data_IF_855288851809
#
_entry.id   IF_855288851809
#
_cell.length_a   1.000
_cell.length_b   1.000
_cell.length_c   1.000
_cell.angle_alpha   90.00
_cell.angle_beta   90.00
_cell.angle_gamma   90.00
#
_symmetry.space_group_name_H-M   'P 1'
#
loop_
_entity.id
_entity.type
_entity.pdbx_description
1 polymer ?
#
# COMPACT_ATOMS: atom_id res chain seq x y z
N UNK A 1 40.21 -2.13 51.30
CA UNK A 1 39.56 -0.87 51.12
C UNK A 1 40.66 0.06 50.14
N UNK A 2 41.00 0.21 49.87
CA UNK A 2 40.01 0.68 48.34
C UNK A 2 40.11 0.38 46.07
N UNK A 3 39.47 0.11 45.94
CA UNK A 3 39.29 -0.07 44.41
C UNK A 3 39.31 1.23 43.47
N UNK A 4 39.72 1.43 42.54
CA UNK A 4 39.27 2.73 41.90
C UNK A 4 39.18 1.70 40.41
N UNK A 5 38.17 2.23 39.81
CA UNK A 5 37.79 1.63 38.64
C UNK A 5 38.26 3.01 37.71
N UNK A 6 38.84 2.89 36.70
CA UNK A 6 39.11 4.15 35.76
C UNK A 6 37.75 4.66 35.13
N UNK A 7 37.06 5.37 34.97
CA UNK A 7 36.16 5.58 34.09
C UNK A 7 36.40 5.32 32.75
N UNK A 8 35.84 4.24 32.04
CA UNK A 8 35.66 4.52 30.40
C UNK A 8 34.67 4.93 29.78
N UNK A 9 35.16 6.29 29.47
CA UNK A 9 33.33 6.78 29.05
C UNK A 9 33.56 6.24 27.77
N UNK A 10 32.91 5.37 27.14
CA UNK A 10 32.41 4.94 26.04
C UNK A 10 31.39 5.76 25.55
N UNK A 11 31.66 6.76 24.54
CA UNK A 11 30.56 7.66 24.36
C UNK A 11 29.99 6.76 23.33
N UNK A 12 28.98 6.08 23.53
CA UNK A 12 27.98 5.64 22.61
C UNK A 12 27.46 6.48 21.14
N UNK A 13 27.61 6.95 20.11
CA UNK A 13 27.14 7.47 18.95
C UNK A 13 25.87 6.75 19.16
N UNK A 14 24.93 7.56 19.15
CA UNK A 14 23.75 6.83 18.87
C UNK A 14 23.45 7.56 16.93
N UNK A 15 23.95 6.54 16.57
CA UNK A 15 23.11 6.74 15.23
C UNK A 15 21.78 6.35 14.57
N UNK A 16 21.58 8.11 15.06
CA UNK A 16 19.37 8.57 14.12
C UNK A 16 19.82 7.50 13.02
N UNK A 17 19.26 6.40 12.69
CA UNK A 17 18.73 6.06 11.22
C UNK A 17 17.91 6.91 11.03
N UNK A 18 18.38 7.94 10.11
CA UNK A 18 17.29 8.74 9.30
C UNK A 18 17.23 7.27 8.12
N UNK A 19 15.85 6.75 8.46
CA UNK A 19 14.98 6.38 8.10
C UNK A 19 14.47 7.47 6.60
N UNK A 20 15.11 7.20 5.92
CA UNK A 20 14.71 8.04 4.48
C UNK A 20 12.82 7.83 4.30
N UNK A 21 12.42 8.51 4.15
CA UNK A 21 10.82 8.34 3.77
C UNK A 21 11.51 8.60 2.35
N UNK A 22 11.35 7.63 1.84
CA UNK A 22 11.12 6.86 0.38
C UNK A 22 10.19 7.47 -0.35
N UNK A 23 10.26 8.95 -0.94
CA UNK A 23 9.06 9.92 -1.56
C UNK A 23 7.63 8.30 -2.03
N UNK A 24 7.40 8.40 -1.71
CA UNK A 24 5.99 7.49 -2.55
C UNK A 24 5.51 8.00 -4.15
N UNK A 25 5.93 7.81 -4.61
CA UNK A 25 6.03 8.49 -6.18
C UNK A 25 4.84 7.87 -6.67
N UNK A 26 4.68 6.56 -6.39
CA UNK A 26 3.33 6.02 -7.20
C UNK A 26 2.05 5.93 -6.66
N UNK A 27 2.21 6.84 -5.82
CA UNK A 27 0.92 6.19 -4.59
C UNK A 27 -0.02 7.35 -5.48
N UNK A 28 -1.34 6.48 -5.23
CA UNK A 28 -2.78 6.95 -6.27
C UNK A 28 -2.27 6.35 -7.63
N UNK A 29 -1.40 6.30 -8.27
CA UNK A 29 -1.49 5.77 -9.80
C UNK A 29 -1.99 4.42 -9.87
N UNK A 30 -2.23 4.21 -11.12
CA UNK A 30 -3.15 2.96 -11.85
C UNK A 30 -2.37 1.88 -11.51
N UNK A 31 -2.48 0.38 -10.99
CA UNK A 31 -1.84 -0.68 -11.60
C UNK A 31 -2.38 -1.41 -11.78
N UNK A 32 -1.60 -2.53 -12.41
CA UNK A 32 -2.12 -4.00 -12.58
C UNK A 32 -2.47 -4.74 -11.78
N UNK A 33 -3.44 -5.74 -11.26
CA UNK A 33 -3.44 -6.13 -10.01
C UNK A 33 -2.87 -7.76 -11.02
N UNK A 34 -1.82 -8.15 -9.96
CA UNK A 34 -1.47 -9.47 -10.41
C UNK A 34 -1.39 -10.98 -9.04
N UNK A 35 -1.37 -12.29 -9.30
CA UNK A 35 -1.58 -12.86 -8.40
C UNK A 35 -0.04 -13.36 -8.30
N UNK A 36 0.51 -14.29 -7.33
CA UNK A 36 1.36 -15.54 -7.35
C UNK A 36 1.06 -16.65 -8.54
N UNK A 37 1.86 -17.21 -8.83
CA UNK A 37 2.13 -18.21 -9.94
C UNK A 37 3.61 -18.27 -10.32
N UNK A 38 3.82 -19.47 -10.84
CA UNK A 38 4.73 -20.56 -11.15
C UNK A 38 5.82 -19.45 -12.38
N UNK A 39 5.46 -18.79 -12.73
CA UNK A 39 5.70 -17.64 -14.03
C UNK A 39 4.94 -16.61 -13.61
N UNK A 40 5.88 -15.68 -12.59
CA UNK A 40 5.31 -14.17 -12.38
C UNK A 40 5.87 -12.86 -13.34
N UNK A 41 4.80 -12.31 -13.59
CA UNK A 41 3.39 -11.46 -12.78
C UNK A 41 2.59 -12.60 -13.76
N UNK A 42 1.86 -12.97 -13.06
CA UNK A 42 0.28 -13.35 -13.31
C UNK A 42 -0.65 -12.29 -13.53
N UNK A 43 -1.39 -11.64 -14.38
CA UNK A 43 -2.22 -10.76 -14.01
C UNK A 43 -3.85 -11.53 -13.34
N UNK A 44 -4.41 -10.59 -12.89
CA UNK A 44 -6.02 -11.25 -12.21
C UNK A 44 -6.88 -10.88 -13.38
N UNK A 45 -7.61 -11.68 -13.92
CA UNK A 45 -8.74 -10.85 -14.52
C UNK A 45 -9.76 -9.53 -14.45
N UNK A 46 -10.63 -9.33 -15.04
CA UNK A 46 -11.39 -8.26 -14.63
C UNK A 46 -12.62 -8.94 -13.96
N UNK A 47 -12.95 -10.06 -14.83
CA UNK A 47 -14.41 -10.70 -14.11
C UNK A 47 -14.02 -11.68 -12.64
N UNK A 48 -13.18 -11.85 -12.12
CA UNK A 48 -12.59 -12.54 -10.96
C UNK A 48 -12.49 -10.84 -9.43
N UNK A 49 -12.25 -9.64 -10.38
CA UNK A 49 -12.63 -8.50 -9.08
C UNK A 49 -13.79 -7.92 -9.44
N UNK A 50 -14.83 -8.36 -10.02
CA UNK A 50 -16.28 -7.73 -10.19
C UNK A 50 -16.99 -7.18 -9.31
N UNK A 51 -17.27 -8.00 -8.31
CA UNK A 51 -17.92 -7.57 -7.19
C UNK A 51 -17.64 -6.31 -6.68
N UNK A 52 -18.67 -4.97 -6.76
CA UNK A 52 -18.63 -3.72 -6.10
C UNK A 52 -18.38 -3.55 -4.95
N UNK A 53 -18.70 -4.41 -3.50
CA UNK A 53 -19.10 -4.01 -2.39
C UNK A 53 -18.13 -4.75 -1.62
N UNK A 54 -16.72 -5.42 -2.04
CA UNK A 54 -15.31 -6.02 -1.65
C UNK A 54 -14.17 -5.23 -2.02
N UNK A 55 -13.13 -5.06 -1.33
CA UNK A 55 -11.80 -4.86 -1.36
C UNK A 55 -11.10 -5.92 -1.87
N UNK A 56 -10.16 -5.53 -3.07
CA UNK A 56 -9.47 -6.64 -3.62
C UNK A 56 -7.87 -6.21 -3.53
N UNK A 57 -7.27 -6.68 -2.82
CA UNK A 57 -6.02 -6.43 -2.66
C UNK A 57 -4.78 -7.58 -3.64
N UNK A 58 -4.12 -6.59 -4.21
CA UNK A 58 -3.09 -7.79 -5.01
C UNK A 58 -1.52 -7.05 -4.06
N UNK A 59 -0.55 -8.05 -3.56
CA UNK A 59 0.62 -7.68 -3.29
C UNK A 59 1.28 -8.32 -4.39
N UNK A 60 2.26 -7.42 -4.86
CA UNK A 60 3.49 -7.52 -5.75
C UNK A 60 3.15 -6.67 -7.23
N UNK A 61 2.23 -6.00 -7.53
CA UNK A 61 1.93 -5.18 -8.83
C UNK A 61 3.70 -4.93 -8.86
N UNK A 62 4.13 -5.14 -9.69
CA UNK A 62 5.27 -4.65 -9.87
C UNK A 62 5.55 -2.73 -10.52
N UNK A 63 4.54 -2.73 -10.87
CA UNK A 63 3.78 -0.74 -11.36
C UNK A 63 3.95 0.01 -9.82
N UNK A 64 4.19 -0.88 -8.34
CA UNK A 64 3.54 -0.11 -7.42
C UNK A 64 4.94 -0.16 -6.57
N UNK A 65 6.13 -0.57 -7.11
CA UNK A 65 7.02 -0.57 -6.36
C UNK A 65 7.23 -1.10 -4.59
N UNK A 66 7.11 -0.18 -3.55
CA UNK A 66 7.36 -0.93 -2.36
C UNK A 66 5.69 -0.49 -1.82
N UNK A 67 4.36 0.09 -2.73
CA UNK A 67 3.14 -0.10 -2.71
C UNK A 67 2.45 -1.40 -2.62
N UNK A 68 1.03 -1.03 -2.49
CA UNK A 68 0.41 -2.34 -2.90
C UNK A 68 -0.97 -2.33 -3.52
N UNK A 69 -1.10 -3.02 -4.71
CA UNK A 69 -1.95 -2.68 -5.72
C UNK A 69 -3.45 -2.76 -5.02
N UNK A 70 -4.54 -1.91 -4.50
CA UNK A 70 -6.00 -1.96 -4.19
C UNK A 70 -7.18 -1.68 -5.10
N UNK A 71 -8.18 -2.17 -5.61
CA UNK A 71 -9.09 -1.77 -6.03
C UNK A 71 -10.24 -1.84 -4.90
N UNK A 72 -10.86 -0.77 -4.85
CA UNK A 72 -11.95 -0.22 -3.76
C UNK A 72 -13.15 -0.63 -4.30
N UNK A 73 -13.88 -0.82 -3.66
CA UNK A 73 -14.98 -1.15 -3.34
C UNK A 73 -16.10 0.35 -3.15
N UNK A 74 -16.99 0.22 -4.36
CA UNK A 74 -17.75 1.57 -4.21
C UNK A 74 -16.66 2.92 -4.54
N UNK A 75 -15.95 2.40 -5.24
CA UNK A 75 -14.82 3.70 -5.61
C UNK A 75 -14.85 3.53 -7.37
N UNK A 76 -14.66 4.58 -7.73
CA UNK A 76 -14.34 4.39 -9.59
C UNK A 76 -13.03 3.62 -9.61
N UNK A 77 -13.73 2.26 -11.20
CA UNK A 77 -12.14 1.99 -10.95
C UNK A 77 -11.30 2.39 -12.20
N UNK A 78 -10.07 1.95 -12.36
CA UNK A 78 -9.18 2.94 -13.27
C UNK A 78 -9.72 1.79 -14.69
N UNK A 79 -9.56 2.18 -16.13
CA UNK A 79 -9.74 1.74 -17.18
C UNK A 79 -9.09 -0.08 -17.72
N UNK A 80 -9.40 -0.87 -17.68
CA UNK A 80 -8.94 -2.19 -17.81
C UNK A 80 -8.52 -1.68 -19.84
N UNK A 81 -6.98 -2.11 -19.71
CA UNK A 81 -6.87 -3.18 -20.67
C UNK A 81 -6.98 -4.23 -21.04
N UNK A 82 -6.85 -4.92 -22.22
CA UNK A 82 -7.33 -6.15 -22.67
C UNK A 82 -8.16 -7.50 -21.52
N UNK A 83 -8.96 -6.61 -21.04
CA UNK A 83 -9.70 -7.17 -19.54
C UNK A 83 -8.78 -7.88 -18.39
N UNK A 84 -7.82 -7.20 -17.86
CA UNK A 84 -6.92 -7.28 -17.11
C UNK A 84 -7.66 -6.35 -15.68
N UNK A 85 -7.47 -6.81 -14.98
CA UNK A 85 -7.84 -6.19 -13.40
C UNK A 85 -7.02 -5.03 -13.03
N UNK A 86 -7.39 -4.25 -13.02
CA UNK A 86 -6.46 -2.64 -12.41
C UNK A 86 -7.10 -2.14 -11.15
N UNK A 87 -5.68 -1.50 -10.20
CA UNK A 87 -6.32 -0.74 -9.28
C UNK A 87 -5.17 0.27 -9.03
N UNK A 88 -5.34 0.73 -7.63
CA UNK A 88 -4.67 2.17 -7.84
C UNK A 88 -3.52 1.43 -6.56
N UNK A 89 -2.34 1.60 -6.76
CA UNK A 89 -1.16 2.17 -5.90
C UNK A 89 -1.18 2.71 -4.43
N UNK A 90 -1.26 2.10 -3.39
CA UNK A 90 -1.79 2.50 -1.96
C UNK A 90 -0.68 1.94 -0.65
N UNK A 91 -0.88 3.22 -0.41
CA UNK A 91 0.33 2.82 1.25
C UNK A 91 -0.89 2.53 2.59
N UNK A 92 -0.05 2.00 3.03
CA UNK A 92 -0.36 1.63 4.78
C UNK A 92 -0.42 3.60 5.19
N UNK A 93 -1.44 3.33 6.07
CA UNK A 93 -1.76 4.81 7.12
C UNK A 93 -2.54 4.62 8.23
N UNK A 94 -1.75 5.48 8.89
CA UNK A 94 -2.62 6.24 9.89
C UNK A 94 -4.29 6.91 10.16
N UNK A 95 -3.61 8.28 9.29
CA UNK A 95 -4.83 9.47 8.46
C UNK A 95 -4.34 9.94 7.76
N UNK A 96 -5.67 10.90 7.65
CA UNK A 96 -5.84 11.05 5.98
C UNK A 96 -4.60 12.33 6.07
N UNK A 97 -3.44 12.84 6.47
CA UNK A 97 -2.89 13.29 6.41
C UNK A 97 -1.72 12.69 5.89
N UNK A 98 -1.23 11.28 6.00
CA UNK A 98 -0.76 10.21 5.32
C UNK A 98 -1.16 9.79 4.02
N UNK A 99 -1.61 10.26 3.53
CA UNK A 99 -2.40 10.14 2.38
C UNK A 99 -2.01 11.46 1.27
N UNK A 100 -1.67 12.21 1.69
CA UNK A 100 -1.82 13.65 0.85
C UNK A 100 -0.11 13.21 -0.22
N UNK A 101 -0.19 13.14 -1.60
CA UNK A 101 0.98 13.27 -2.38
C UNK A 101 1.73 14.29 -2.22
N UNK A 102 3.52 13.76 -1.85
CA UNK A 102 4.12 14.47 -1.95
C UNK A 102 4.57 15.86 -2.77
N UNK A 103 3.80 15.00 -4.27
CA UNK A 103 4.37 16.03 -5.38
C UNK A 103 3.07 16.04 -6.22
N UNK A 104 2.85 16.84 -6.36
CA UNK A 104 1.92 17.44 -7.17
C UNK A 104 1.44 16.49 -8.42
N UNK A 105 0.47 16.13 -8.49
CA UNK A 105 0.09 15.33 -10.05
C UNK A 105 -1.04 13.98 -9.97
N UNK A 106 -0.93 13.67 -8.00
CA UNK A 106 -2.41 12.72 -7.93
C UNK A 106 -3.73 13.77 -7.32
N UNK A 107 -4.24 14.16 -8.78
CA UNK A 107 -5.64 14.27 -8.82
C UNK A 107 -6.71 13.43 -8.08
N UNK A 108 -7.25 13.21 -6.52
CA UNK A 108 -8.12 12.61 -6.09
C UNK A 108 -7.72 12.43 -4.61
N UNK A 109 -8.31 12.97 -3.80
CA UNK A 109 -7.67 13.02 -2.27
C UNK A 109 -8.07 11.48 -1.93
N UNK A 110 -7.08 11.14 -1.99
CA UNK A 110 -7.07 9.60 -1.29
C UNK A 110 -7.32 9.72 0.43
N UNK A 111 -8.24 8.92 0.87
CA UNK A 111 -8.48 8.60 2.23
C UNK A 111 -7.62 7.69 3.04
N UNK A 112 -7.59 7.89 4.03
CA UNK A 112 -6.90 6.41 5.05
C UNK A 112 -8.20 5.85 5.70
N UNK A 113 -8.39 5.00 4.87
CA UNK A 113 -10.00 4.13 4.76
C UNK A 113 -9.41 2.21 5.53
N UNK A 114 -10.06 2.28 6.16
CA UNK A 114 -10.36 0.56 6.36
C UNK A 114 -10.86 -0.10 5.43
N UNK A 115 -9.78 -1.68 4.83
CA UNK A 115 -10.27 -2.27 3.57
C UNK A 115 -11.92 -3.25 4.21
N UNK A 116 -12.81 -3.10 3.61
CA UNK A 116 -14.11 -4.20 3.67
C UNK A 116 -13.41 -5.59 3.16
N UNK A 117 -12.45 -6.14 3.86
CA UNK A 117 -11.98 -7.85 3.46
C UNK A 117 -13.23 -8.73 3.89
N UNK A 118 -14.31 -8.98 3.29
CA UNK A 118 -15.29 -10.14 3.83
C UNK A 118 -14.98 -11.34 2.41
N UNK A 119 -14.08 -12.26 3.46
CA UNK A 119 -13.54 -13.64 2.92
C UNK A 119 -12.74 -13.41 1.91
N UNK A 120 -11.71 -12.52 2.50
CA UNK A 120 -10.82 -11.81 1.24
C UNK A 120 -10.10 -13.21 0.75
N UNK A 121 -10.12 -13.37 -0.68
CA UNK A 121 -9.03 -13.87 -1.39
C UNK A 121 -7.75 -12.69 -1.03
N UNK A 122 -7.22 -12.45 0.71
CA UNK A 122 -5.89 -12.20 0.47
C UNK A 122 -5.27 -13.06 -0.59
N UNK A 123 -4.79 -12.60 -1.89
CA UNK A 123 -3.83 -13.12 -2.81
C UNK A 123 -2.75 -12.40 -1.79
N UNK A 124 -2.48 -12.94 -1.26
CA UNK A 124 -0.77 -12.85 -0.10
C UNK A 124 -1.14 -11.59 0.45
N UNK A 125 -0.50 -11.32 1.65
CA UNK A 125 0.31 -11.58 2.99
C UNK A 125 0.27 -10.97 4.10
N UNK A 126 0.48 -11.61 5.28
CA UNK A 126 0.54 -10.50 6.66
C UNK A 126 1.16 -9.80 7.06
N UNK A 127 1.02 -8.44 6.74
CA UNK A 127 1.88 -7.40 7.22
C UNK A 127 0.74 -6.28 7.26
N UNK A 128 0.12 -5.86 8.52
CA UNK A 128 0.37 -5.05 9.73
C UNK A 128 0.02 -3.73 9.42
N UNK A 129 -0.99 -3.66 8.45
CA UNK A 129 -1.91 -1.96 8.44
C UNK A 129 -3.53 -2.36 8.79
N UNK A 130 -4.09 -1.87 9.23
CA UNK A 130 -5.67 -1.65 9.58
C UNK A 130 -6.17 -0.63 8.25
N UNK A 131 -5.68 0.32 7.82
CA UNK A 131 -6.25 1.58 7.20
C UNK A 131 -5.07 1.41 5.91
N UNK A 132 -5.60 1.90 4.76
CA UNK A 132 -4.73 1.86 3.74
C UNK A 132 -5.16 3.52 3.03
N UNK A 133 -4.53 4.24 1.98
CA UNK A 133 -4.94 5.23 1.54
C UNK A 133 -5.94 5.27 0.40
N UNK A 134 -6.80 4.76 0.19
CA UNK A 134 -7.52 4.88 -0.95
C UNK A 134 -8.82 5.23 -1.54
N UNK A 135 -9.03 5.58 -2.79
CA UNK A 135 -9.82 6.53 -3.41
C UNK A 135 -11.51 6.47 -2.21
N UNK A 136 -11.65 7.59 -2.03
CA UNK A 136 -12.84 7.74 -1.25
C UNK A 136 -14.04 6.82 -1.93
N UNK A 137 -14.64 5.97 -1.08
CA UNK A 137 -16.52 5.35 -1.66
C UNK A 137 -17.21 6.46 -2.29
N UNK A 138 -18.25 5.96 -3.13
CA UNK A 138 -19.10 7.13 -3.76
C UNK A 138 -20.01 7.07 -2.19
N UNK A 139 -20.28 7.92 -1.48
CA UNK A 139 -21.40 8.10 -0.60
C UNK A 139 -23.01 7.63 -1.15
N UNK A 140 -23.18 6.43 -0.32
CA UNK A 140 -24.35 5.96 -0.57
C UNK A 140 -26.12 7.09 -0.23
#
# INVERSE_FOLDING_TARGET
>A
MTSSPRASLTILLATLAVTSCQAKTDLGQTCKMTKPCDTPPCPIPEDKVARTDIDYVALGSAECDDLVCIRTAGSENPPNDNKEARGYCTAACLDDLSCQPDFQGLTGQLKCEKLLLENAEAIFGSGAASKYCVKPRASK
#
